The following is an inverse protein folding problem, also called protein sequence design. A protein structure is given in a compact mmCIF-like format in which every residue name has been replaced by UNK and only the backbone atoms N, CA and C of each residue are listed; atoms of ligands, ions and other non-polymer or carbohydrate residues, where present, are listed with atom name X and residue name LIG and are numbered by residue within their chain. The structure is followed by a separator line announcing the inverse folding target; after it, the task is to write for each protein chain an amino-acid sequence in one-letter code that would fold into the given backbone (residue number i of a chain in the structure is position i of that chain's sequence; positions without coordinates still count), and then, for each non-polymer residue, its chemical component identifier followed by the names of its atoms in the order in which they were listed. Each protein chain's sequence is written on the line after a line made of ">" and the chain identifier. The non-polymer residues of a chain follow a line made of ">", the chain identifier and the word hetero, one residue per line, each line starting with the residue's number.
data_IF_749039286541
#
_entry.id   IF_749039286541
#
_cell.length_a   1.000
_cell.length_b   1.000
_cell.length_c   1.000
_cell.angle_alpha   90.00
_cell.angle_beta   90.00
_cell.angle_gamma   90.00
#
_symmetry.space_group_name_H-M   'P 1'
#
loop_
_entity.id
_entity.type
_entity.pdbx_description
1 polymer ?
#
# COMPACT_ATOMS: atom_id res chain seq x y z
N UNK A 1 14.48 6.08 19.84
CA UNK A 1 15.56 5.20 18.68
C UNK A 1 17.02 4.71 19.51
N UNK A 2 17.09 3.09 19.15
CA UNK A 2 17.95 2.43 20.19
C UNK A 2 19.26 3.37 19.26
N UNK A 3 19.53 3.49 18.02
CA UNK A 3 20.80 4.23 17.70
C UNK A 3 20.54 5.31 16.71
N UNK A 4 21.70 5.97 16.41
CA UNK A 4 22.08 6.99 15.57
C UNK A 4 21.46 6.36 13.93
N UNK A 5 21.16 7.67 13.19
CA UNK A 5 21.08 6.67 11.67
C UNK A 5 22.09 6.15 11.10
N UNK A 6 23.17 7.25 11.34
CA UNK A 6 24.70 6.25 10.74
C UNK A 6 25.11 5.48 11.37
N UNK A 7 24.34 4.39 12.49
CA UNK A 7 24.84 3.76 13.32
C UNK A 7 24.31 2.30 12.61
N UNK A 8 22.83 2.42 12.14
CA UNK A 8 21.72 1.87 12.39
C UNK A 8 21.55 0.39 11.03
N UNK A 9 21.43 -0.52 11.55
CA UNK A 9 22.08 -1.70 10.16
C UNK A 9 21.19 -1.67 9.19
N UNK A 10 21.90 -1.39 8.67
CA UNK A 10 21.47 -1.67 6.45
C UNK A 10 21.58 -0.36 6.38
N UNK A 11 22.51 0.94 6.72
CA UNK A 11 22.43 2.34 6.58
C UNK A 11 23.43 1.63 5.06
N UNK A 12 24.14 1.01 4.77
CA UNK A 12 25.09 0.34 3.78
C UNK A 12 24.41 -0.28 2.77
N UNK A 13 23.02 -0.87 2.84
CA UNK A 13 22.51 -1.40 2.50
C UNK A 13 21.71 -2.69 2.69
N UNK A 14 21.14 -3.79 2.08
CA UNK A 14 20.08 -4.76 2.54
C UNK A 14 21.20 -6.00 3.28
N UNK A 15 22.21 -6.02 2.16
CA UNK A 15 23.24 -7.17 2.59
C UNK A 15 24.04 -6.90 4.28
N UNK A 16 23.92 -5.96 4.61
CA UNK A 16 24.13 -6.27 6.02
C UNK A 16 22.88 -6.50 6.91
N UNK A 17 21.38 -6.33 6.62
CA UNK A 17 20.88 -7.44 6.98
C UNK A 17 20.50 -8.32 7.15
N UNK A 18 21.02 -8.58 5.58
CA UNK A 18 21.01 -10.64 5.41
C UNK A 18 22.01 -11.23 5.93
N UNK A 19 23.42 -10.59 6.45
CA UNK A 19 24.75 -11.29 6.87
C UNK A 19 24.67 -11.34 8.53
N UNK A 20 23.40 -10.42 9.05
CA UNK A 20 23.39 -10.72 10.37
C UNK A 20 23.11 -11.62 11.36
N UNK A 21 23.99 -12.36 12.43
CA UNK A 21 23.44 -13.46 12.99
C UNK A 21 21.75 -13.94 13.16
N UNK A 22 21.41 -12.79 13.36
CA UNK A 22 19.68 -12.90 13.87
C UNK A 22 19.34 -13.86 12.58
N UNK A 23 19.52 -13.69 11.08
CA UNK A 23 18.96 -14.03 9.98
C UNK A 23 19.78 -15.62 9.32
N UNK A 24 20.80 -16.22 10.21
CA UNK A 24 21.39 -17.30 10.08
C UNK A 24 20.28 -18.34 9.52
N UNK A 25 20.69 -19.19 8.45
CA UNK A 25 20.00 -20.25 7.64
C UNK A 25 19.05 -19.57 6.86
N UNK A 26 18.51 -18.01 6.86
CA UNK A 26 17.27 -17.64 5.96
C UNK A 26 18.30 -17.70 4.36
N UNK A 27 17.51 -18.45 3.83
CA UNK A 27 17.60 -18.08 2.01
C UNK A 27 16.72 -16.96 1.62
N UNK A 28 17.51 -15.88 1.39
CA UNK A 28 17.13 -14.83 0.80
C UNK A 28 16.60 -14.92 -1.16
N UNK A 29 16.66 -15.97 -1.70
CA UNK A 29 16.31 -16.01 -2.71
C UNK A 29 14.98 -16.54 -3.03
N UNK A 30 14.67 -17.91 -2.30
CA UNK A 30 13.75 -18.45 -2.16
C UNK A 30 12.78 -18.49 -0.92
N UNK A 31 13.46 -16.98 -0.19
CA UNK A 31 12.13 -16.93 0.89
C UNK A 31 10.50 -16.44 0.56
N UNK A 32 10.30 -16.63 -0.75
CA UNK A 32 9.05 -16.41 -0.94
C UNK A 32 8.04 -17.77 -1.59
N UNK A 33 8.81 -18.70 -1.57
CA UNK A 33 8.64 -20.17 -1.80
C UNK A 33 8.48 -21.08 -0.40
N UNK A 34 9.21 -20.35 0.35
CA UNK A 34 9.12 -21.13 2.04
C UNK A 34 7.45 -21.23 2.59
N UNK A 35 7.30 -21.91 3.24
CA UNK A 35 5.89 -21.91 4.04
C UNK A 35 6.11 -20.76 4.96
N UNK A 36 4.94 -19.83 4.66
CA UNK A 36 4.76 -19.12 5.84
C UNK A 36 4.42 -19.93 7.46
N UNK A 37 4.86 -19.07 8.45
CA UNK A 37 4.78 -19.84 9.92
C UNK A 37 2.97 -19.35 10.04
N UNK A 38 2.69 -18.36 9.45
CA UNK A 38 1.11 -18.23 10.00
C UNK A 38 0.36 -18.23 8.25
N UNK A 39 -0.62 -18.69 8.10
CA UNK A 39 -1.79 -18.84 6.95
C UNK A 39 -2.67 -18.01 7.30
N UNK A 40 -3.25 -17.07 6.87
CA UNK A 40 -4.46 -16.71 7.40
C UNK A 40 -5.45 -17.44 6.84
N UNK A 41 -7.34 -17.91 7.85
CA UNK A 41 -7.95 -18.65 7.62
C UNK A 41 -9.32 -17.74 6.62
N UNK A 42 -9.06 -17.61 5.67
CA UNK A 42 -10.20 -16.79 5.24
C UNK A 42 -11.61 -17.38 4.88
N UNK A 43 -12.73 -17.01 5.30
CA UNK A 43 -14.08 -17.33 5.20
C UNK A 43 -14.64 -17.13 3.44
N UNK A 44 -14.20 -16.11 2.75
CA UNK A 44 -14.65 -15.82 1.42
C UNK A 44 -13.15 -15.01 0.83
N UNK A 45 -13.76 -14.84 -0.27
CA UNK A 45 -13.03 -13.97 -1.16
C UNK A 45 -12.79 -12.30 -0.58
N UNK A 46 -13.63 -12.13 -0.52
CA UNK A 46 -13.94 -10.47 0.34
C UNK A 46 -14.13 -10.79 1.77
N UNK A 47 -13.25 -11.40 2.43
CA UNK A 47 -13.43 -11.61 3.93
C UNK A 47 -12.95 -9.79 4.29
N UNK A 48 -12.86 -9.88 5.18
CA UNK A 48 -12.54 -8.46 5.63
C UNK A 48 -11.76 -8.74 7.17
N UNK A 49 -12.04 -9.52 7.48
CA UNK A 49 -11.84 -9.80 9.19
C UNK A 49 -10.36 -10.11 9.73
N UNK A 50 -9.43 -9.37 9.02
CA UNK A 50 -7.84 -9.09 9.37
C UNK A 50 -7.56 -7.04 9.16
N UNK A 51 -8.64 -6.89 8.42
CA UNK A 51 -9.05 -4.99 8.72
C UNK A 51 -9.61 -4.62 9.98
N UNK A 52 -9.27 -3.48 10.75
CA UNK A 52 -9.77 -3.07 11.45
C UNK A 52 -11.10 -2.62 11.10
N UNK A 53 -12.50 -2.48 11.46
CA UNK A 53 -14.11 -2.06 11.42
C UNK A 53 -14.17 -0.95 12.04
N UNK A 54 -13.52 -1.15 13.64
CA UNK A 54 -13.72 0.04 14.14
C UNK A 54 -14.64 1.43 14.50
N UNK A 55 -13.51 2.15 12.76
CA UNK A 55 -13.48 3.26 12.49
C UNK A 55 -14.84 3.29 11.24
N UNK A 56 -15.16 2.05 10.86
CA UNK A 56 -16.46 1.91 9.86
C UNK A 56 -17.88 2.85 10.52
N UNK A 57 -18.54 2.70 11.77
CA UNK A 57 -19.46 3.37 11.94
C UNK A 57 -19.20 5.01 12.19
N UNK A 58 -17.65 5.30 12.24
CA UNK A 58 -17.89 7.37 11.94
C UNK A 58 -17.81 7.62 10.52
N UNK A 59 -17.47 6.72 9.41
CA UNK A 59 -17.96 6.99 7.77
C UNK A 59 -19.21 7.40 7.61
N UNK A 60 -19.49 8.26 7.18
CA UNK A 60 -20.59 8.78 6.47
C UNK A 60 -21.34 8.54 5.26
N UNK A 61 -21.97 7.62 5.05
CA UNK A 61 -22.52 6.80 3.47
C UNK A 61 -22.63 7.81 2.55
N UNK A 62 -22.98 9.26 2.95
CA UNK A 62 -22.54 9.81 1.74
C UNK A 62 -21.47 11.23 1.78
N UNK A 63 -20.71 11.25 0.53
CA UNK A 63 -19.23 12.16 0.71
C UNK A 63 -20.14 13.99 0.90
N UNK A 64 -19.46 14.59 1.85
CA UNK A 64 -19.57 15.44 2.40
C UNK A 64 -19.70 16.74 1.73
N UNK A 65 -20.13 16.63 0.55
CA UNK A 65 -20.40 18.34 -0.32
C UNK A 65 -19.73 19.45 0.43
N UNK A 66 -18.53 19.68 -0.05
CA UNK A 66 -18.46 21.30 0.38
C UNK A 66 -18.66 22.37 -0.94
N UNK A 67 -19.66 22.55 -0.38
CA UNK A 67 -20.59 24.04 -1.18
C UNK A 67 -19.26 25.17 -0.76
N UNK A 68 -18.74 24.67 -1.74
CA UNK A 68 -17.55 26.58 -2.03
C UNK A 68 -18.46 27.14 -3.63
N UNK A 69 -19.29 28.01 -2.97
CA UNK A 69 -19.70 29.04 -3.99
C UNK A 69 -18.69 29.53 -4.82
N UNK A 70 -18.28 29.39 -5.74
CA UNK A 70 -18.13 29.91 -6.99
C UNK A 70 -19.07 29.97 -7.91
N UNK A 71 -19.23 31.69 -7.87
CA UNK A 71 -20.71 32.34 -8.53
C UNK A 71 -19.96 32.54 -9.79
N UNK A 72 -20.84 32.75 -10.41
CA UNK A 72 -21.25 32.38 -12.18
C UNK A 72 -20.25 33.04 -12.81
N UNK A 73 -19.57 32.65 -13.70
CA UNK A 73 -19.09 32.68 -15.48
C UNK A 73 -17.94 31.75 -15.88
N UNK A 74 -19.09 30.93 -16.47
CA UNK A 74 -18.25 30.72 -18.13
C UNK A 74 -16.86 29.61 -17.84
N UNK A 75 -15.87 29.51 -16.53
CA UNK A 75 -15.02 28.44 -16.21
C UNK A 75 -15.02 27.30 -16.36
N UNK A 76 -14.17 26.48 -16.93
CA UNK A 76 -14.09 25.13 -16.56
C UNK A 76 -13.95 24.67 -15.22
N UNK A 77 -14.87 23.65 -14.91
CA UNK A 77 -13.84 23.36 -13.64
C UNK A 77 -13.34 23.52 -12.62
N UNK A 78 -12.44 24.16 -12.48
CA UNK A 78 -11.34 24.39 -11.82
C UNK A 78 -11.21 23.38 -11.00
N UNK A 79 -11.99 22.72 -10.44
CA UNK A 79 -12.08 21.20 -9.60
C UNK A 79 -11.63 19.90 -10.15
N UNK A 80 -11.99 20.01 -11.74
CA UNK A 80 -11.78 19.00 -12.85
C UNK A 80 -10.21 19.09 -12.97
N UNK A 81 -9.65 20.17 -12.81
CA UNK A 81 -8.16 19.67 -12.68
C UNK A 81 -7.67 19.51 -11.91
N UNK A 82 -7.66 19.40 -10.66
CA UNK A 82 -7.39 18.60 -9.79
C UNK A 82 -6.86 16.52 -9.96
N UNK A 83 -7.67 16.28 -11.25
CA UNK A 83 -7.84 14.93 -11.24
C UNK A 83 -7.55 14.33 -12.80
N UNK A 84 -6.53 15.24 -13.37
CA UNK A 84 -6.32 15.23 -14.76
C UNK A 84 -4.63 14.17 -14.25
N UNK A 85 -4.99 13.29 -15.18
CA UNK A 85 -3.69 12.35 -14.82
C UNK A 85 -4.06 11.23 -13.69
N UNK A 86 -4.94 11.41 -12.94
CA UNK A 86 -5.53 10.44 -11.74
C UNK A 86 -5.51 9.15 -12.60
N UNK A 87 -5.73 8.91 -13.39
CA UNK A 87 -6.43 7.88 -14.24
C UNK A 87 -5.14 6.90 -14.40
N UNK A 88 -5.12 5.58 -14.38
CA UNK A 88 -3.79 5.06 -14.28
C UNK A 88 -4.64 3.78 -14.87
N UNK A 89 -4.52 2.57 -15.79
CA UNK A 89 -4.20 1.44 -16.15
C UNK A 89 -3.07 0.37 -16.09
N UNK A 90 -3.15 -0.46 -15.47
CA UNK A 90 -1.92 -1.48 -15.63
C UNK A 90 -1.58 -1.92 -17.06
N UNK A 91 -0.44 -1.50 -17.10
CA UNK A 91 -0.32 -2.14 -18.72
C UNK A 91 -0.38 -3.93 -19.02
N UNK A 92 -1.43 -4.21 -18.97
CA UNK A 92 -1.26 -5.84 -19.18
C UNK A 92 -0.96 -6.64 -20.30
N UNK A 93 -0.54 -5.43 -21.63
CA UNK A 93 -0.39 -6.33 -22.67
C UNK A 93 1.27 -6.26 -22.84
N UNK A 94 2.20 -5.28 -21.97
CA UNK A 94 3.70 -5.78 -21.66
C UNK A 94 4.49 -6.84 -20.87
N UNK A 95 3.28 -7.19 -19.82
CA UNK A 95 3.36 -7.50 -18.57
C UNK A 95 2.84 -8.70 -18.48
N UNK A 96 2.24 -9.66 -19.50
CA UNK A 96 1.70 -10.84 -19.44
C UNK A 96 2.54 -12.03 -19.21
N UNK A 97 3.39 -12.16 -18.32
CA UNK A 97 3.69 -13.76 -17.85
C UNK A 97 3.55 -13.97 -16.90
N UNK A 98 2.11 -14.25 -17.22
CA UNK A 98 1.17 -15.47 -15.96
C UNK A 98 0.85 -14.73 -15.11
N UNK A 99 -0.69 -14.46 -15.36
CA UNK A 99 -1.74 -14.64 -13.91
C UNK A 99 -2.45 -15.90 -13.85
#
# INVERSE_FOLDING_TARGET
>A
LICAPEQRLGQRGADEIKSHPFFAGVDWETIRNIEAPFVPNLKSITDTSYFPTEDLEKIPDTPQTTERTSSATGEFNQKDLAFVGYTFKRFDDLTRKNA
#
